data_IF_227900010755
#
_entry.id   IF_227900010755
#
_cell.length_a   1.000
_cell.length_b   1.000
_cell.length_c   1.000
_cell.angle_alpha   90.00
_cell.angle_beta   90.00
_cell.angle_gamma   90.00
#
_symmetry.space_group_name_H-M   'P 1'
#
loop_
_entity.id
_entity.type
_entity.pdbx_description
1 polymer ?
#
# COMPACT_ATOMS: atom_id res chain seq x y z
N UNK A 1 3.63 5.06 15.98
CA UNK A 1 2.65 4.59 14.87
C UNK A 1 4.39 3.87 14.23
N UNK A 2 4.51 2.69 14.43
CA UNK A 2 5.18 1.65 13.58
C UNK A 2 5.36 1.66 12.49
N UNK A 3 6.62 1.80 11.97
CA UNK A 3 6.96 2.11 10.36
C UNK A 3 7.16 0.69 9.70
N UNK A 4 6.09 0.04 9.46
CA UNK A 4 6.61 -1.21 8.77
C UNK A 4 6.70 -1.44 7.11
N UNK A 5 7.63 -1.34 6.50
CA UNK A 5 7.79 -1.72 5.19
C UNK A 5 8.15 -3.23 4.78
N UNK A 6 7.46 -3.83 4.14
CA UNK A 6 7.07 -4.45 3.31
C UNK A 6 7.74 -4.53 1.91
N UNK A 7 7.96 -6.15 1.59
CA UNK A 7 8.76 -6.07 -0.09
C UNK A 7 8.02 -7.34 -0.59
N UNK A 8 7.29 -7.95 -1.26
CA UNK A 8 6.83 -8.65 -1.94
C UNK A 8 7.67 -8.86 -3.08
N UNK A 9 8.40 -10.69 -2.82
CA UNK A 9 8.98 -11.00 -3.73
C UNK A 9 9.22 -12.46 -4.11
N UNK A 10 8.64 -13.05 -4.89
CA UNK A 10 8.79 -14.99 -4.97
C UNK A 10 7.46 -14.94 -4.31
N UNK A 11 6.72 -14.54 -4.20
CA UNK A 11 4.91 -15.31 -3.71
C UNK A 11 5.47 -15.67 -2.27
N UNK A 12 6.46 -14.38 -1.76
CA UNK A 12 6.58 -14.14 -0.17
C UNK A 12 6.27 -12.51 0.26
N UNK A 13 6.61 -12.73 1.05
CA UNK A 13 6.58 -11.28 2.06
C UNK A 13 7.25 -11.28 2.89
N UNK A 14 8.48 -10.47 2.67
CA UNK A 14 9.00 -9.91 3.99
C UNK A 14 9.37 -8.57 4.10
N UNK A 15 9.24 -8.39 5.19
CA UNK A 15 8.46 -7.04 6.29
C UNK A 15 10.05 -6.85 6.94
N UNK A 16 10.19 -5.35 6.98
CA UNK A 16 11.21 -4.84 8.58
C UNK A 16 10.85 -3.61 8.72
N UNK A 17 10.96 -3.91 10.35
CA UNK A 17 10.52 -2.09 10.90
C UNK A 17 11.53 -1.41 10.63
N UNK A 18 11.37 -0.09 10.53
CA UNK A 18 11.97 0.80 9.94
C UNK A 18 12.20 1.80 11.13
N UNK A 19 13.44 1.43 12.65
CA UNK A 19 13.26 1.52 13.89
C UNK A 19 13.87 2.89 14.35
N UNK A 20 13.95 3.79 13.04
CA UNK A 20 14.63 5.52 12.60
C UNK A 20 13.57 6.32 12.87
N UNK A 21 12.47 5.55 12.23
CA UNK A 21 11.36 6.53 12.03
C UNK A 21 10.28 6.22 12.82
N UNK A 22 10.55 5.55 13.83
CA UNK A 22 9.21 5.37 14.76
C UNK A 22 8.51 6.84 16.05
N UNK A 23 7.42 6.81 14.97
CA UNK A 23 6.96 8.12 15.70
C UNK A 23 6.19 7.63 16.51
N UNK A 24 6.16 7.85 18.34
CA UNK A 24 5.39 7.31 18.89
C UNK A 24 4.53 8.55 19.33
N UNK A 25 3.46 8.38 18.91
CA UNK A 25 2.23 9.61 19.04
C UNK A 25 1.48 10.32 19.96
N UNK A 26 1.26 8.55 21.23
CA UNK A 26 0.76 8.49 22.17
C UNK A 26 1.49 7.99 23.43
N UNK A 27 1.83 8.63 24.52
CA UNK A 27 2.35 8.49 25.61
C UNK A 27 1.31 7.43 26.92
N UNK A 28 2.12 6.25 27.27
CA UNK A 28 1.68 5.82 28.45
C UNK A 28 0.93 6.31 29.09
N UNK A 29 -0.07 5.83 30.00
CA UNK A 29 -0.79 6.15 31.31
C UNK A 29 0.67 6.73 32.61
N UNK A 30 1.85 6.56 32.08
CA UNK A 30 2.79 7.38 32.89
C UNK A 30 3.92 8.44 32.00
N UNK A 31 3.32 8.70 31.20
CA UNK A 31 3.74 9.66 30.12
C UNK A 31 5.49 9.29 29.64
N UNK A 32 5.40 7.64 29.33
CA UNK A 32 6.85 6.82 28.59
C UNK A 32 6.06 6.83 27.52
N UNK A 33 7.22 6.76 26.50
CA UNK A 33 7.31 6.72 24.91
C UNK A 33 7.65 5.55 24.50
N UNK A 34 6.95 4.54 23.99
CA UNK A 34 7.44 3.22 23.51
C UNK A 34 9.33 3.39 23.00
N UNK A 35 10.15 2.17 23.97
CA UNK A 35 11.29 2.29 23.18
C UNK A 35 11.49 1.29 22.25
N UNK A 36 12.47 1.51 21.22
CA UNK A 36 13.20 1.24 20.41
C UNK A 36 13.28 -0.02 20.23
N UNK A 37 13.61 -0.98 21.65
CA UNK A 37 13.45 -2.50 21.69
C UNK A 37 12.35 -3.20 21.73
N UNK A 38 10.81 -2.61 21.83
CA UNK A 38 9.82 -3.16 22.32
C UNK A 38 9.47 -3.84 20.88
N UNK A 39 9.53 -5.22 20.22
CA UNK A 39 9.04 -6.01 19.63
C UNK A 39 7.23 -5.95 20.35
N UNK A 40 6.39 -4.85 19.65
CA UNK A 40 5.33 -4.89 19.94
C UNK A 40 4.04 -5.62 19.38
N UNK A 41 3.51 -6.16 19.80
CA UNK A 41 2.43 -6.84 18.73
C UNK A 41 1.70 -5.83 17.66
N UNK A 42 1.85 -5.61 16.17
CA UNK A 42 1.21 -5.22 15.46
C UNK A 42 -0.16 -4.83 15.96
N UNK A 43 -0.64 -3.34 16.08
CA UNK A 43 -2.13 -3.52 16.43
C UNK A 43 -3.10 -3.38 15.60
N UNK A 44 -4.40 -3.86 15.86
CA UNK A 44 -5.26 -4.25 15.11
C UNK A 44 -5.89 -3.74 13.74
N UNK A 45 -5.60 -2.60 14.10
CA UNK A 45 -5.55 -1.51 12.98
C UNK A 45 -3.97 -1.39 12.59
N UNK A 46 -3.12 -1.13 11.61
CA UNK A 46 -2.21 -0.97 10.53
C UNK A 46 -2.36 -0.58 9.57
N UNK A 47 -1.27 0.00 9.20
CA UNK A 47 -1.27 1.09 7.32
C UNK A 47 0.12 0.20 6.71
N UNK A 48 0.24 -0.24 6.08
CA UNK A 48 1.47 -1.22 4.96
C UNK A 48 1.77 -0.19 3.82
N UNK A 49 3.18 0.32 3.54
CA UNK A 49 3.17 0.94 1.92
C UNK A 49 3.58 -0.41 1.18
N UNK A 50 2.95 -0.28 0.08
CA UNK A 50 3.06 -1.26 -1.26
C UNK A 50 3.34 -0.81 -2.52
N UNK A 51 4.27 -1.29 -3.07
CA UNK A 51 5.03 -0.62 -3.77
C UNK A 51 4.26 -1.71 -5.27
N UNK A 52 3.15 -1.45 -6.60
CA UNK A 52 2.73 -1.47 -7.27
C UNK A 52 3.45 -1.73 -8.30
N UNK A 53 3.43 -2.64 -9.30
CA UNK A 53 4.36 -2.25 -10.36
C UNK A 53 3.26 -2.95 -11.97
N UNK A 54 3.02 -2.24 -12.48
CA UNK A 54 1.83 -2.42 -13.65
C UNK A 54 3.23 -3.26 -14.71
N UNK A 55 2.93 -4.52 -14.51
CA UNK A 55 4.12 -5.61 -15.35
C UNK A 55 3.26 -5.92 -16.88
N UNK A 56 2.10 -5.42 -17.12
CA UNK A 56 1.30 -5.74 -18.35
C UNK A 56 1.44 -3.90 -19.21
N UNK A 57 1.59 -4.37 -20.66
CA UNK A 57 1.69 -3.47 -21.45
C UNK A 57 0.69 -3.11 -21.91
N UNK A 58 -0.58 -3.31 -21.77
CA UNK A 58 -2.01 -3.12 -21.86
C UNK A 58 -2.40 -1.83 -20.81
N UNK A 59 -2.26 -2.58 -19.44
CA UNK A 59 -2.02 -1.81 -18.27
C UNK A 59 -1.81 -0.36 -18.13
N UNK A 60 -0.24 -0.36 -18.63
CA UNK A 60 0.78 0.46 -18.36
C UNK A 60 -0.53 1.59 -19.73
N UNK A 61 -0.56 1.11 -21.06
CA UNK A 61 -1.17 2.22 -21.52
C UNK A 61 -2.08 2.89 -21.11
N UNK A 62 -3.13 2.02 -20.87
CA UNK A 62 -4.74 2.52 -20.09
C UNK A 62 -3.96 3.02 -19.43
N UNK A 63 -3.22 2.90 -18.10
CA UNK A 63 -3.09 4.00 -16.98
C UNK A 63 -2.27 5.16 -17.95
N UNK A 64 -1.77 5.27 -19.00
CA UNK A 64 -0.88 6.44 -19.07
C UNK A 64 -1.98 7.36 -20.03
N UNK A 65 -3.04 6.77 -20.31
CA UNK A 65 -4.24 7.12 -21.14
C UNK A 65 -5.46 7.86 -20.05
N UNK A 66 -5.39 7.19 -18.92
CA UNK A 66 -6.55 7.81 -17.74
C UNK A 66 -5.68 9.24 -17.12
N UNK A 67 -4.57 8.88 -17.05
CA UNK A 67 -3.72 10.17 -16.52
C UNK A 67 -3.65 11.91 -17.44
N UNK A 68 -3.53 10.70 -18.39
CA UNK A 68 -3.67 12.62 -19.75
C UNK A 68 -5.11 12.94 -19.42
N UNK A 69 -6.25 11.88 -19.85
CA UNK A 69 -7.65 11.99 -19.55
C UNK A 69 -7.60 12.93 -18.08
N UNK A 70 -7.26 13.15 -17.27
CA UNK A 70 -7.18 13.56 -15.86
C UNK A 70 -6.65 14.68 -15.50
N UNK A 71 -5.33 15.26 -17.56
CA UNK A 71 -4.69 16.56 -16.42
C UNK A 71 -3.96 16.23 -16.39
N UNK A 72 -2.62 14.90 -15.71
CA UNK A 72 -2.38 14.83 -14.38
C UNK A 72 -0.54 15.09 -15.37
N UNK A 73 -0.14 16.09 -14.62
CA UNK A 73 1.36 16.21 -15.61
C UNK A 73 2.49 14.70 -15.97
N UNK A 74 2.74 14.58 -17.38
CA UNK A 74 3.08 13.61 -18.19
C UNK A 74 4.51 13.26 -18.04
N UNK A 75 5.24 14.63 -17.78
CA UNK A 75 6.96 14.66 -17.45
C UNK A 75 7.62 13.28 -16.67
N UNK A 76 8.43 12.78 -17.74
CA UNK A 76 8.68 12.11 -16.63
C UNK A 76 8.33 10.40 -16.62
N UNK A 77 7.33 10.85 -17.34
CA UNK A 77 6.52 9.06 -17.10
C UNK A 77 6.97 8.12 -17.89
N UNK A 78 7.73 8.41 -19.33
CA UNK A 78 8.36 7.71 -19.78
C UNK A 78 9.64 6.71 -19.01
N UNK A 79 9.88 7.14 -17.67
CA UNK A 79 10.88 6.06 -16.95
C UNK A 79 9.80 5.57 -15.90
N UNK A 80 8.58 5.38 -15.89
CA UNK A 80 7.72 5.23 -14.83
C UNK A 80 8.30 3.72 -14.37
N UNK A 81 7.96 3.50 -12.95
CA UNK A 81 8.39 2.18 -12.65
C UNK A 81 7.34 1.70 -11.95
N UNK A 82 6.71 2.24 -10.75
CA UNK A 82 5.80 1.82 -10.12
C UNK A 82 5.18 2.75 -9.51
N UNK A 83 4.09 2.31 -8.33
CA UNK A 83 2.79 3.31 -8.05
C UNK A 83 2.97 2.96 -6.38
N UNK A 84 3.47 3.82 -5.77
CA UNK A 84 3.29 3.54 -4.14
C UNK A 84 1.58 4.04 -3.76
N UNK A 85 1.22 2.77 -2.75
CA UNK A 85 0.15 2.96 -2.05
C UNK A 85 0.10 2.81 -0.50
N UNK A 86 -0.14 3.21 0.28
CA UNK A 86 -0.91 2.88 1.49
C UNK A 86 -2.14 1.92 1.61
N UNK A 87 -1.93 0.76 2.01
CA UNK A 87 -2.70 -0.15 2.29
C UNK A 87 -3.24 -0.34 3.90
N UNK A 88 -4.03 0.14 4.55
CA UNK A 88 -4.76 -0.06 5.97
C UNK A 88 -5.89 -1.18 5.77
N UNK A 89 -5.57 -1.65 6.45
CA UNK A 89 -6.30 -2.87 7.66
C UNK A 89 -6.40 -3.07 8.54
N UNK A 90 -7.64 -3.03 8.98
CA UNK A 90 -8.94 -3.37 10.01
C UNK A 90 -8.86 -4.77 10.25
N UNK A 91 -8.24 -5.44 11.29
CA UNK A 91 -8.37 -6.96 11.42
C UNK A 91 -9.68 -7.18 12.43
N UNK A 92 -10.11 -6.33 13.40
CA UNK A 92 -11.01 -6.37 13.97
C UNK A 92 -12.21 -6.62 13.51
N UNK A 93 -12.80 -5.53 12.05
CA UNK A 93 -13.55 -5.84 10.97
C UNK A 93 -13.11 -6.80 9.67
N UNK A 94 -11.87 -6.94 10.06
CA UNK A 94 -11.64 -7.62 8.80
C UNK A 94 -12.07 -7.16 7.37
N UNK A 95 -11.67 -6.17 7.44
CA UNK A 95 -11.79 -4.78 6.56
C UNK A 95 -10.50 -4.09 6.00
N UNK A 96 -10.22 -3.30 4.62
CA UNK A 96 -9.08 -2.93 4.09
C UNK A 96 -9.63 -1.72 3.25
N UNK A 97 -8.68 -1.13 3.01
CA UNK A 97 -8.50 0.45 2.08
C UNK A 97 -7.25 0.11 1.43
N UNK A 98 -7.16 0.92 0.40
CA UNK A 98 -5.62 1.73 0.14
C UNK A 98 -5.34 2.71 -0.83
N UNK A 99 -5.01 3.37 -0.11
CA UNK A 99 -4.21 5.18 -0.59
C UNK A 99 -3.65 4.95 -1.46
N UNK A 100 -4.17 6.30 -2.66
CA UNK A 100 -2.50 5.98 -3.69
C UNK A 100 -1.58 7.28 -2.97
N UNK A 101 -0.63 6.90 -2.78
CA UNK A 101 0.68 7.67 -1.95
C UNK A 101 1.26 8.76 -3.41
N UNK A 102 1.80 7.51 -4.59
CA UNK A 102 2.30 8.35 -5.83
C UNK A 102 3.36 7.87 -6.87
N UNK A 103 3.60 7.80 -7.62
CA UNK A 103 4.38 7.31 -8.40
C UNK A 103 5.94 7.65 -8.61
N UNK A 104 6.80 6.84 -9.25
CA UNK A 104 8.02 6.68 -8.54
C UNK A 104 8.81 6.07 -10.16
N UNK A 105 9.78 6.83 -10.90
CA UNK A 105 10.44 6.12 -11.63
C UNK A 105 11.77 5.20 -11.46
N UNK A 106 12.44 4.86 -12.60
CA UNK A 106 13.37 3.83 -12.24
C UNK A 106 14.62 4.10 -11.56
N UNK A 107 14.65 5.34 -11.04
CA UNK A 107 15.74 5.77 -10.00
C UNK A 107 14.77 6.46 -8.92
N UNK A 108 14.12 5.67 -8.14
CA UNK A 108 13.15 6.08 -7.28
C UNK A 108 13.13 7.56 -7.19
N UNK A 109 12.95 8.04 -8.38
CA UNK A 109 12.57 9.53 -7.85
C UNK A 109 10.88 9.58 -8.16
N UNK A 110 10.38 10.32 -7.27
CA UNK A 110 8.94 10.64 -7.47
C UNK A 110 8.31 11.80 -8.84
N UNK A 111 7.51 11.12 -9.67
CA UNK A 111 6.97 11.52 -10.67
C UNK A 111 5.69 12.67 -9.81
N UNK A 112 5.08 12.29 -8.79
CA UNK A 112 3.88 13.15 -8.26
C UNK A 112 2.89 12.10 -8.42
N UNK A 113 1.45 12.78 -7.93
CA UNK A 113 0.33 11.86 -7.61
C UNK A 113 0.16 11.15 -8.87
N UNK A 114 -0.15 9.41 -7.92
CA UNK A 114 -0.57 8.32 -9.09
C UNK A 114 -2.01 8.26 -9.03
N UNK A 115 -2.65 7.84 -9.68
CA UNK A 115 -4.14 7.50 -10.19
C UNK A 115 -4.04 6.40 -10.38
N UNK A 116 -3.03 5.34 -9.97
CA UNK A 116 -3.46 3.62 -9.98
C UNK A 116 -4.98 3.00 -9.72
N UNK A 117 -5.28 3.70 -8.58
CA UNK A 117 -6.72 3.27 -8.32
C UNK A 117 -7.78 4.15 -8.93
N UNK A 118 -8.49 3.56 -10.14
CA UNK A 118 -9.21 4.41 -11.04
C UNK A 118 -11.00 3.85 -10.87
N UNK A 119 -11.75 4.32 -11.16
CA UNK A 119 -12.81 4.06 -11.86
C UNK A 119 -13.01 4.01 -13.36
N UNK A 120 -11.52 3.53 -14.18
CA UNK A 120 -11.92 2.84 -15.40
C UNK A 120 -12.44 1.68 -15.75
N UNK A 121 -13.41 1.10 -16.38
CA UNK A 121 -13.99 0.04 -16.50
C UNK A 121 -13.18 -0.75 -17.79
N UNK A 122 -12.78 -2.06 -17.81
CA UNK A 122 -12.30 -2.79 -16.30
C UNK A 122 -11.20 -2.13 -15.68
N UNK A 123 -11.20 -2.09 -14.12
CA UNK A 123 -10.01 -1.33 -13.19
C UNK A 123 -8.75 -2.01 -13.70
N UNK A 124 -7.55 -0.85 -13.41
CA UNK A 124 -6.48 -1.28 -13.78
C UNK A 124 -5.67 -2.69 -12.53
N UNK A 125 -6.41 -2.07 -11.37
CA UNK A 125 -5.97 -3.05 -9.92
C UNK A 125 -7.63 -3.33 -9.57
N UNK A 126 -7.80 -4.01 -10.41
CA UNK A 126 -9.70 -4.81 -10.20
C UNK A 126 -9.68 -5.16 -8.10
N UNK A 127 -10.35 -5.24 -7.96
CA UNK A 127 -10.30 -5.16 -6.23
C UNK A 127 -9.84 -4.47 -5.53
N UNK A 128 -9.15 -3.42 -5.63
CA UNK A 128 -7.91 -2.06 -4.72
C UNK A 128 -9.32 -1.14 -4.99
N UNK A 129 -9.52 -0.68 -3.74
CA UNK A 129 -10.27 0.75 -3.16
C UNK A 129 -9.91 1.18 -2.04
N UNK A 130 -10.50 2.76 -2.29
CA UNK A 130 -10.00 3.48 -1.63
C UNK A 130 -11.24 3.86 -0.16
N UNK A 131 -12.34 2.91 -0.32
CA UNK A 131 -12.82 2.92 0.83
C UNK A 131 -13.13 1.54 1.51
N UNK A 132 -13.15 1.55 2.52
CA UNK A 132 -13.33 0.26 3.00
C UNK A 132 -13.92 -1.09 2.90
N UNK A 133 -13.56 -2.21 2.30
CA UNK A 133 -13.85 -3.27 2.33
C UNK A 133 -13.63 -4.65 2.73
N UNK A 134 -14.65 -5.72 2.57
CA UNK A 134 -13.93 -6.99 3.39
C UNK A 134 -12.92 -7.42 2.57
N UNK A 135 -12.09 -7.87 3.48
CA UNK A 135 -10.40 -8.78 3.03
C UNK A 135 -11.43 -10.04 2.73
N UNK A 136 -12.03 -10.93 3.45
CA UNK A 136 -12.18 -12.01 2.87
C UNK A 136 -13.58 -12.18 1.59
N UNK A 137 -13.68 -11.01 0.61
CA UNK A 137 -14.50 -11.17 -0.43
C UNK A 137 -13.64 -11.79 -1.16
N UNK A 138 -14.33 -12.61 -2.19
CA UNK A 138 -13.72 -12.88 -3.37
C UNK A 138 -13.34 -11.28 -4.31
N UNK A 139 -13.66 -10.47 -4.60
CA UNK A 139 -14.06 -9.13 -5.03
C UNK A 139 -12.49 -8.11 -4.74
N UNK A 140 -12.04 -9.05 -3.68
CA UNK A 140 -10.61 -8.19 -3.36
C UNK A 140 -9.23 -8.50 -3.40
N UNK A 141 -8.69 -7.79 -4.03
CA UNK A 141 -7.50 -8.16 -4.70
C UNK A 141 -6.39 -9.21 -3.86
N UNK A 142 -5.95 -10.05 -4.61
CA UNK A 142 -4.63 -11.11 -3.34
C UNK A 142 -3.82 -10.66 -3.08
N UNK A 143 -3.41 -9.44 -3.28
CA UNK A 143 -2.30 -8.72 -2.30
C UNK A 143 -2.37 -8.46 -1.03
N UNK A 144 -4.18 -8.24 -1.31
CA UNK A 144 -4.93 -7.77 0.20
C UNK A 144 -4.79 -8.87 1.20
N UNK A 145 -5.26 -9.51 0.79
CA UNK A 145 -5.35 -10.81 0.97
C UNK A 145 -4.14 -11.65 1.90
N UNK A 146 -3.44 -11.90 1.42
CA UNK A 146 -2.32 -12.25 1.43
C UNK A 146 -1.65 -11.32 2.40
N UNK A 147 -1.52 -9.94 2.69
CA UNK A 147 -0.94 -9.23 3.62
C UNK A 147 -1.56 -9.29 5.07
N UNK A 148 -3.05 -9.65 4.54
CA UNK A 148 -3.77 -9.95 6.25
C UNK A 148 -3.69 -11.14 7.05
N UNK A 149 -3.09 -11.98 5.70
CA UNK A 149 -2.61 -13.58 6.26
C UNK A 149 -1.69 -13.03 7.01
N UNK A 150 -0.79 -12.66 5.98
CA UNK A 150 0.72 -12.50 6.94
C UNK A 150 0.61 -12.09 8.23
N UNK A 151 0.29 -10.83 8.96
CA UNK A 151 0.40 -10.22 9.80
C UNK A 151 -1.05 -10.98 11.10
N UNK A 152 -1.99 -11.49 10.11
CA UNK A 152 -2.81 -12.20 11.38
C UNK A 152 -3.08 -13.53 10.72
N UNK A 153 -2.46 -14.67 10.56
CA UNK A 153 -2.58 -16.15 10.27
C UNK A 153 -4.03 -16.24 10.88
N UNK A 154 -4.79 -16.75 10.69
CA UNK A 154 -5.73 -17.84 11.46
C UNK A 154 -4.99 -19.04 11.75
N UNK A 155 -5.38 -19.64 12.90
CA UNK A 155 -4.95 -20.81 13.67
C UNK A 155 -5.46 -21.46 13.05
#
# INVERSE_FOLDING_TARGET
>A
MWNWKPFYDDDNISAFCDLDQIVDTEADENGCYSGPDCYQALPPRFGVFVSIVLKNKDDMARYLEERKKRSLPMKGYKSYRYSLCLAEIDARQMTSRVLPAGDYDVKDRELGDTCVITDITPPILPGINEEWKPIRSKKTHRMIRELAKMFFPKE
#
